data_IF_824361991358
#
_entry.id   IF_824361991358
#
_cell.length_a   1.000
_cell.length_b   1.000
_cell.length_c   1.000
_cell.angle_alpha   90.00
_cell.angle_beta   90.00
_cell.angle_gamma   90.00
#
_symmetry.space_group_name_H-M   'P 1'
#
loop_
_entity.id
_entity.type
_entity.pdbx_description
1 polymer ?
#
# COMPACT_ATOMS: atom_id res chain seq x y z
N UNK A 1 -3.41 9.58 -23.25
CA UNK A 1 -4.41 9.92 -21.77
C UNK A 1 -3.62 10.34 -21.11
N UNK A 2 -4.02 11.99 -20.67
CA UNK A 2 -3.76 12.43 -19.91
C UNK A 2 -3.57 12.12 -18.17
N UNK A 3 -2.51 12.19 -17.98
CA UNK A 3 -2.05 11.61 -16.27
C UNK A 3 -1.70 13.18 -15.57
N UNK A 4 -2.47 12.62 -14.32
CA UNK A 4 -2.30 13.59 -13.11
C UNK A 4 -1.17 13.65 -12.27
N UNK A 5 0.34 12.47 -12.77
CA UNK A 5 1.19 12.53 -11.75
C UNK A 5 2.17 13.58 -11.77
N UNK A 6 2.15 14.91 -12.75
CA UNK A 6 2.57 15.95 -12.75
C UNK A 6 2.33 16.62 -11.48
N UNK A 7 1.02 16.20 -10.77
CA UNK A 7 0.44 16.89 -9.30
C UNK A 7 1.52 16.29 -7.84
N UNK A 8 1.84 15.04 -8.49
CA UNK A 8 2.83 14.64 -7.46
C UNK A 8 3.94 15.59 -6.81
N UNK A 9 4.09 15.77 -5.76
CA UNK A 9 5.30 16.57 -4.98
C UNK A 9 6.50 16.27 -5.45
N UNK A 10 7.43 16.85 -5.73
CA UNK A 10 8.77 16.92 -6.70
C UNK A 10 9.68 15.94 -5.65
N UNK A 11 9.44 16.16 -4.01
CA UNK A 11 10.33 16.06 -3.24
C UNK A 11 10.20 14.14 -2.93
N UNK A 12 8.70 13.83 -3.26
CA UNK A 12 8.12 12.29 -3.30
C UNK A 12 8.74 11.62 -4.57
N UNK A 13 8.73 12.54 -5.75
CA UNK A 13 9.01 11.74 -6.77
C UNK A 13 10.49 11.70 -6.94
N UNK A 14 11.59 12.17 -6.04
CA UNK A 14 13.07 12.35 -6.25
C UNK A 14 13.02 10.79 -5.40
N UNK A 15 11.94 9.85 -4.41
CA UNK A 15 12.40 9.16 -3.54
C UNK A 15 11.29 7.79 -3.57
N UNK A 16 10.19 8.25 -4.77
CA UNK A 16 9.44 7.00 -4.66
C UNK A 16 9.40 6.98 -6.69
N UNK A 17 9.17 5.90 -7.30
CA UNK A 17 8.66 5.46 -8.46
C UNK A 17 7.33 5.54 -8.22
N UNK A 18 6.55 6.49 -8.94
CA UNK A 18 5.21 6.41 -8.87
C UNK A 18 4.41 6.49 -10.42
N UNK A 19 3.10 5.21 -9.88
CA UNK A 19 2.19 5.37 -11.29
C UNK A 19 0.79 5.37 -11.02
N UNK A 20 0.35 5.54 -11.79
CA UNK A 20 -1.09 6.04 -11.36
C UNK A 20 -1.84 5.25 -12.55
N UNK A 21 -3.31 4.56 -12.17
CA UNK A 21 -4.87 4.31 -12.74
C UNK A 21 -6.05 4.76 -12.55
N UNK A 22 -6.15 5.49 -13.78
CA UNK A 22 -7.77 6.34 -14.12
C UNK A 22 -6.86 7.81 -12.92
N UNK A 23 -6.40 8.61 -13.07
CA UNK A 23 -5.97 9.85 -12.39
C UNK A 23 -6.12 9.66 -11.40
N UNK A 24 -6.05 9.06 -10.14
CA UNK A 24 -5.72 8.48 -9.23
C UNK A 24 -5.63 9.69 -8.32
N UNK A 25 -4.12 10.52 -8.20
CA UNK A 25 -3.87 11.30 -8.00
C UNK A 25 -4.84 12.81 -8.04
N UNK A 26 -5.29 12.88 -9.50
CA UNK A 26 -6.68 14.15 -9.44
C UNK A 26 -7.52 13.52 -8.34
N UNK A 27 -8.26 12.47 -8.15
CA UNK A 27 -8.85 12.19 -7.11
C UNK A 27 -8.70 12.45 -6.15
N UNK A 28 -7.44 12.10 -5.61
CA UNK A 28 -7.16 12.40 -4.16
C UNK A 28 -6.60 13.65 -3.83
N UNK A 29 -6.67 14.48 -4.39
CA UNK A 29 -5.92 15.68 -4.31
C UNK A 29 -7.05 16.18 -4.49
N UNK A 30 -8.09 16.48 -5.26
CA UNK A 30 -8.88 16.97 -4.90
C UNK A 30 -10.75 16.79 -4.51
N UNK A 31 -10.76 15.47 -4.61
CA UNK A 31 -11.34 14.93 -3.69
C UNK A 31 -11.69 14.65 -1.79
N UNK A 32 -10.11 14.23 -1.78
CA UNK A 32 -9.80 13.62 -0.79
C UNK A 32 -8.34 14.31 -0.26
N UNK A 33 -8.80 16.05 -0.06
CA UNK A 33 -7.36 16.55 0.18
C UNK A 33 -6.74 15.91 1.68
N UNK A 34 -7.62 15.64 2.27
CA UNK A 34 -7.05 15.08 3.90
C UNK A 34 -5.96 14.30 4.16
N UNK A 35 -6.91 13.31 3.38
CA UNK A 35 -5.84 10.97 3.13
C UNK A 35 -4.98 12.00 2.23
N UNK A 36 -4.81 12.94 1.20
CA UNK A 36 -3.90 13.04 0.01
C UNK A 36 -2.93 13.66 1.37
N UNK A 37 -3.24 14.71 2.01
CA UNK A 37 -1.95 15.02 2.78
C UNK A 37 -1.52 14.29 3.95
N UNK A 38 -2.36 13.37 4.72
CA UNK A 38 -1.90 12.32 5.34
C UNK A 38 -0.78 10.74 4.34
N UNK A 39 -0.96 10.63 3.50
CA UNK A 39 -0.28 9.99 2.69
C UNK A 39 1.04 10.89 2.31
N UNK A 40 1.39 11.86 2.06
CA UNK A 40 1.99 12.91 1.91
C UNK A 40 3.43 12.67 2.57
N UNK A 41 2.79 13.34 3.69
CA UNK A 41 3.42 13.36 5.13
C UNK A 41 4.07 12.05 5.55
N UNK A 42 3.15 11.08 5.43
CA UNK A 42 3.63 9.78 5.84
C UNK A 42 4.71 9.49 5.08
N UNK A 43 4.60 9.42 3.72
CA UNK A 43 5.58 9.06 2.76
C UNK A 43 6.86 10.27 2.72
N UNK A 44 6.77 10.81 3.28
CA UNK A 44 8.05 11.61 3.35
C UNK A 44 8.97 11.70 4.35
N UNK A 45 7.84 11.25 5.43
CA UNK A 45 8.68 11.20 6.72
C UNK A 45 9.34 9.52 7.16
N UNK A 46 8.80 8.82 6.16
CA UNK A 46 9.68 6.92 5.86
C UNK A 46 10.53 7.43 5.67
N UNK A 47 11.76 6.10 6.24
CA UNK A 47 12.59 6.26 5.47
C UNK A 47 13.00 4.45 5.68
N UNK A 48 13.65 3.89 4.99
CA UNK A 48 13.48 2.37 4.45
C UNK A 48 15.37 2.44 5.62
N UNK A 49 15.18 2.00 6.59
CA UNK A 49 16.36 1.97 7.87
C UNK A 49 16.96 0.38 7.55
N UNK A 50 18.55 0.54 7.45
CA UNK A 50 18.88 -0.82 7.56
C UNK A 50 18.78 -1.55 8.53
N UNK A 51 18.39 -1.41 9.90
CA UNK A 51 18.04 -2.18 10.80
C UNK A 51 16.98 -3.25 10.57
N UNK A 52 16.08 -2.56 9.83
CA UNK A 52 14.26 -2.71 10.15
C UNK A 52 14.64 -4.46 8.55
N UNK A 53 15.49 -3.85 7.75
CA UNK A 53 15.61 -4.52 6.58
C UNK A 53 16.50 -6.14 6.83
N UNK A 54 17.56 -6.01 7.87
CA UNK A 54 18.32 -6.94 8.79
C UNK A 54 17.25 -7.57 9.07
N UNK A 55 16.44 -6.84 10.38
CA UNK A 55 15.63 -7.82 11.37
C UNK A 55 14.88 -9.02 10.70
N UNK A 56 14.85 -8.67 9.70
CA UNK A 56 13.51 -9.87 8.98
C UNK A 56 12.17 -9.76 9.38
N UNK A 57 11.16 -10.02 8.86
CA UNK A 57 9.51 -10.29 8.93
C UNK A 57 9.11 -11.43 9.75
N UNK A 58 8.39 -11.12 10.67
CA UNK A 58 7.34 -11.98 10.70
C UNK A 58 5.87 -11.75 10.00
N UNK A 59 4.91 -12.28 10.52
CA UNK A 59 3.50 -11.98 9.52
C UNK A 59 3.52 -10.17 9.18
N UNK A 60 3.65 -9.21 10.16
CA UNK A 60 3.63 -8.12 9.93
C UNK A 60 5.10 -7.16 9.97
N UNK A 61 6.44 -7.27 8.83
CA UNK A 61 7.58 -6.31 9.24
C UNK A 61 7.82 -4.79 9.70
N UNK A 62 9.07 -4.73 10.41
CA UNK A 62 8.71 -3.74 10.81
C UNK A 62 8.43 -2.46 10.38
N UNK A 63 9.12 -2.88 8.63
CA UNK A 63 8.88 -1.61 7.26
C UNK A 63 7.54 -1.09 7.03
N UNK A 64 6.38 -2.42 6.90
CA UNK A 64 4.81 -1.77 7.10
C UNK A 64 4.36 -1.21 8.12
N UNK A 65 4.71 -1.71 9.33
CA UNK A 65 4.61 -0.98 10.80
C UNK A 65 5.01 0.40 10.76
N UNK A 66 6.01 0.57 10.70
CA UNK A 66 6.58 2.35 10.05
C UNK A 66 5.47 2.78 9.22
N UNK A 67 5.18 2.33 8.19
CA UNK A 67 3.99 2.82 7.51
C UNK A 67 2.08 3.27 8.23
N UNK A 68 2.34 1.99 8.15
CA UNK A 68 0.52 2.09 8.55
C UNK A 68 0.27 2.59 9.91
N UNK A 69 1.58 2.64 10.96
CA UNK A 69 1.17 3.03 12.12
C UNK A 69 1.49 4.43 12.19
N UNK A 70 2.48 5.00 11.06
CA UNK A 70 2.32 6.45 10.85
C UNK A 70 1.32 7.20 10.57
N UNK A 71 0.09 6.11 9.83
CA UNK A 71 -1.38 6.61 9.25
C UNK A 71 -2.09 6.05 10.29
N UNK A 72 -1.87 5.38 11.06
CA UNK A 72 -3.10 4.98 12.50
C UNK A 72 -2.87 6.55 13.51
N UNK A 73 -1.62 6.81 13.34
CA UNK A 73 -1.78 8.12 14.24
C UNK A 73 -2.63 9.50 13.75
N UNK A 74 -2.64 9.37 12.51
CA UNK A 74 -3.73 10.35 11.74
C UNK A 74 -5.09 9.82 11.39
N UNK A 75 -4.99 9.06 12.07
CA UNK A 75 -6.88 8.21 12.05
C UNK A 75 -7.10 6.95 10.76
N UNK A 76 -6.19 6.53 10.55
CA UNK A 76 -6.27 5.25 9.56
C UNK A 76 -6.58 4.13 10.43
N UNK A 77 -7.22 3.25 9.84
CA UNK A 77 -7.43 2.12 10.28
C UNK A 77 -7.55 0.96 9.66
N UNK A 78 -7.19 -0.41 10.61
CA UNK A 78 -7.34 -1.29 9.41
C UNK A 78 -8.79 -1.81 9.93
N UNK A 79 -9.40 -1.97 8.24
CA UNK A 79 -10.52 -2.21 8.61
C UNK A 79 -11.09 -3.28 7.14
N UNK A 80 -12.15 -4.26 7.65
CA UNK A 80 -12.47 -5.51 6.85
C UNK A 80 -14.38 -4.80 7.08
N UNK A 81 -14.64 -5.44 6.10
CA UNK A 81 -16.13 -4.90 4.96
C UNK A 81 -16.99 -6.49 5.12
N UNK A 82 -18.23 -6.30 6.38
CA UNK A 82 -19.25 -7.07 5.73
C UNK A 82 -20.19 -6.94 4.66
N UNK A 83 -19.51 -7.49 3.58
CA UNK A 83 -20.42 -7.39 2.14
C UNK A 83 -21.34 -8.65 2.20
N UNK A 84 -22.45 -8.61 1.79
CA UNK A 84 -23.54 -9.53 1.17
C UNK A 84 -23.92 -9.65 0.22
N UNK A 85 -23.81 -10.99 -0.90
CA UNK A 85 -24.41 -11.00 -2.04
C UNK A 85 -26.11 -11.26 -1.95
N UNK A 86 -26.93 -10.73 -2.87
CA UNK A 86 -28.31 -10.84 -2.29
C UNK A 86 -28.78 -11.43 -4.05
N UNK A 87 -28.91 -12.53 -4.28
CA UNK A 87 -29.58 -12.94 -5.27
C UNK A 87 -30.96 -13.63 -5.44
N UNK A 88 -32.01 -12.96 -5.74
CA UNK A 88 -33.04 -13.06 -5.36
C UNK A 88 -34.04 -13.29 -3.92
N UNK A 89 -33.81 -14.50 -3.56
CA UNK A 89 -34.25 -14.68 -2.39
C UNK A 89 -33.23 -15.35 -1.32
N UNK A 90 -31.77 -15.43 -2.16
CA UNK A 90 -30.97 -16.04 -1.48
C UNK A 90 -30.04 -15.00 -0.60
N UNK A 91 -29.16 -15.17 0.15
CA UNK A 91 -28.32 -14.40 0.71
C UNK A 91 -27.19 -15.04 1.14
N UNK A 92 -25.91 -14.83 0.71
CA UNK A 92 -24.51 -15.23 1.18
C UNK A 92 -23.82 -14.18 1.75
N UNK A 93 -23.06 -14.22 2.82
CA UNK A 93 -21.82 -13.31 3.70
C UNK A 93 -20.77 -13.57 2.71
N UNK A 94 -20.33 -12.39 2.12
CA UNK A 94 -18.89 -12.18 1.40
C UNK A 94 -18.41 -11.34 2.07
N UNK A 95 -17.83 -11.43 3.21
CA UNK A 95 -16.57 -10.75 3.88
C UNK A 95 -15.19 -10.43 2.53
N UNK A 96 -14.74 -9.04 2.69
CA UNK A 96 -13.79 -8.80 2.11
C UNK A 96 -12.70 -9.05 2.74
N UNK A 97 -11.32 -8.84 2.18
CA UNK A 97 -10.20 -8.86 3.15
C UNK A 97 -10.06 -7.65 3.78
N UNK A 98 -9.18 -7.80 4.75
CA UNK A 98 -9.00 -6.71 5.51
C UNK A 98 -7.83 -5.80 4.82
N UNK A 99 -8.11 -4.20 4.76
CA UNK A 99 -7.51 -2.86 4.25
C UNK A 99 -6.22 -2.78 5.13
N UNK A 100 -5.87 -2.45 4.83
CA UNK A 100 -4.37 -2.53 5.94
C UNK A 100 -4.65 -1.33 6.57
N UNK A 101 -4.69 -0.15 5.72
CA UNK A 101 -5.01 1.15 6.23
C UNK A 101 -6.64 1.93 5.34
N UNK A 102 -7.48 1.94 6.17
CA UNK A 102 -8.24 2.96 5.46
C UNK A 102 -9.17 3.99 6.37
N UNK A 103 -9.35 5.46 5.48
CA UNK A 103 -10.01 6.58 6.14
C UNK A 103 -10.95 6.87 5.01
N UNK A 104 -11.97 7.67 5.73
CA UNK A 104 -12.98 8.34 4.52
C UNK A 104 -13.35 7.41 3.53
N UNK A 105 -13.06 7.44 2.20
CA UNK A 105 -13.22 6.39 1.06
C UNK A 105 -12.03 6.65 0.77
N UNK A 106 -10.67 6.00 0.78
CA UNK A 106 -9.39 5.88 0.83
C UNK A 106 -9.22 4.69 1.21
N UNK A 107 -8.82 3.63 0.74
CA UNK A 107 -7.82 2.31 0.55
C UNK A 107 -6.31 2.36 0.80
N UNK A 108 -5.86 1.84 1.47
CA UNK A 108 -4.12 1.48 1.44
C UNK A 108 -3.56 0.59 1.88
N UNK A 109 -3.16 -0.33 0.42
CA UNK A 109 -2.44 -1.61 1.20
C UNK A 109 -0.93 -0.94 1.07
N UNK A 110 -0.52 -1.64 2.32
CA UNK A 110 1.71 -1.78 2.30
C UNK A 110 2.05 -3.04 1.72
N UNK A 111 2.33 -3.53 0.83
CA UNK A 111 2.74 -4.51 0.54
C UNK A 111 3.80 -4.72 0.33
N UNK A 112 4.95 -5.18 1.56
CA UNK A 112 6.57 -5.39 1.42
C UNK A 112 6.79 -6.79 1.84
N UNK A 113 7.72 -7.10 0.79
CA UNK A 113 7.86 -8.77 0.56
C UNK A 113 6.92 -9.81 0.71
N UNK A 114 5.76 -9.81 0.33
CA UNK A 114 4.94 -10.36 0.56
C UNK A 114 5.29 -11.47 -0.76
N UNK A 115 4.05 -12.40 -1.10
CA UNK A 115 3.95 -12.94 -2.27
C UNK A 115 3.51 -12.22 -2.93
N UNK A 116 3.73 -12.39 -4.80
CA UNK A 116 3.02 -11.65 -5.23
C UNK A 116 1.49 -11.87 -5.95
N UNK A 117 1.09 -12.25 -5.18
CA UNK A 117 -0.28 -13.32 -5.67
C UNK A 117 -1.68 -12.24 -4.62
N UNK A 118 -0.39 -11.49 -4.21
CA UNK A 118 -1.49 -10.70 -3.23
C UNK A 118 -1.76 -9.58 -3.46
N UNK A 119 -0.94 -8.59 -4.72
CA UNK A 119 -1.78 -7.80 -5.53
C UNK A 119 -3.08 -8.17 -6.56
N UNK A 120 -3.61 -10.01 -6.69
CA UNK A 120 -4.64 -10.04 -6.90
C UNK A 120 -5.57 -9.55 -6.09
N UNK A 121 -5.35 -10.34 -4.89
CA UNK A 121 -6.46 -10.02 -3.70
C UNK A 121 -6.49 -8.41 -3.53
N UNK A 122 -5.67 -7.77 -3.98
CA UNK A 122 -5.59 -6.26 -2.96
C UNK A 122 -6.32 -5.62 -4.53
N UNK A 123 -5.91 -5.81 -5.69
CA UNK A 123 -6.79 -4.82 -6.84
C UNK A 123 -8.54 -5.55 -6.84
N UNK A 124 -8.16 -6.68 -6.68
CA UNK A 124 -9.89 -7.00 -6.43
C UNK A 124 -10.63 -6.95 -5.36
N UNK A 125 -10.02 -6.31 -4.56
CA UNK A 125 -10.49 -5.85 -3.24
C UNK A 125 -10.94 -3.88 -3.28
N UNK A 126 -10.59 -3.23 -3.91
CA UNK A 126 -10.11 -2.49 -4.54
C UNK A 126 -11.42 -1.87 -5.45
N UNK A 127 -11.11 -3.29 -6.56
CA UNK A 127 -12.15 -3.37 -7.26
C UNK A 127 -13.84 -3.22 -7.13
N UNK A 128 -14.04 -4.44 -6.25
CA UNK A 128 -15.34 -4.30 -5.67
C UNK A 128 -15.41 -3.21 -4.23
N UNK A 129 -15.07 -2.77 -3.72
CA UNK A 129 -15.42 -2.26 -2.95
C UNK A 129 -15.53 -0.96 -3.26
N UNK A 130 -14.83 -0.17 -4.64
CA UNK A 130 -15.20 0.98 -5.61
C UNK A 130 -16.64 0.61 -6.52
N UNK A 131 -16.68 -0.58 -6.85
CA UNK A 131 -17.81 -1.14 -7.73
C UNK A 131 -18.99 -0.73 -6.68
N UNK A 132 -18.99 -1.09 -4.97
CA UNK A 132 -19.95 -0.99 -3.92
C UNK A 132 -19.79 0.65 -3.52
N UNK A 133 -18.86 1.44 -4.22
CA UNK A 133 -18.97 3.04 -3.68
C UNK A 133 -18.82 2.93 -2.16
N UNK A 134 -17.87 2.53 -1.30
CA UNK A 134 -16.84 2.36 -0.48
C UNK A 134 -16.00 3.16 -0.23
N UNK A 135 -15.02 2.74 -1.51
CA UNK A 135 -14.05 3.82 -1.99
C UNK A 135 -14.10 4.61 -3.28
N UNK A 136 -13.55 5.47 -3.31
CA UNK A 136 -13.01 6.45 -4.09
C UNK A 136 -12.21 6.33 -4.99
N UNK A 137 -10.77 5.76 -4.09
CA UNK A 137 -9.60 5.16 -4.95
C UNK A 137 -9.03 4.15 -3.62
N UNK A 138 -7.96 3.67 -4.24
CA UNK A 138 -7.32 2.90 -3.44
C UNK A 138 -5.53 3.31 -4.05
N UNK A 139 -4.59 3.03 -2.89
CA UNK A 139 -3.33 3.51 -3.43
C UNK A 139 -2.44 1.91 -2.35
N UNK A 140 -1.31 1.78 -3.26
CA UNK A 140 -0.69 0.65 -2.95
C UNK A 140 1.00 1.31 -2.62
N UNK A 141 1.48 1.04 -1.45
CA UNK A 141 2.97 1.48 -1.28
C UNK A 141 3.90 -0.22 -1.28
N UNK A 142 5.04 -0.18 -2.23
CA UNK A 142 5.55 -1.63 -2.72
C UNK A 142 7.25 -0.91 -2.69
N UNK A 143 8.14 -2.02 -2.92
CA UNK A 143 9.00 -1.92 -3.14
C UNK A 143 9.50 -1.90 -4.98
N UNK A 144 10.34 -0.57 -5.36
CA UNK A 144 10.64 -0.59 -6.44
C UNK A 144 11.74 -1.97 -7.05
N UNK A 145 11.81 -2.44 -7.81
CA UNK A 145 12.56 -3.72 -8.09
C UNK A 145 14.06 -3.31 -8.36
N UNK A 146 14.50 -2.09 -8.41
CA UNK A 146 15.90 -1.22 -8.15
C UNK A 146 16.42 -2.21 -6.58
N UNK A 147 15.95 -2.76 -5.67
CA UNK A 147 15.73 -2.42 -4.21
C UNK A 147 16.79 -3.32 -3.94
N UNK A 148 16.31 -4.74 -5.14
CA UNK A 148 16.94 -5.75 -4.97
C UNK A 148 18.19 -5.98 -4.67
N UNK A 149 19.14 -5.65 -5.92
CA UNK A 149 20.82 -5.18 -5.23
C UNK A 149 21.26 -4.44 -4.32
N UNK A 150 20.45 -3.32 -3.85
CA UNK A 150 20.99 -3.14 -2.32
C UNK A 150 20.72 -3.70 -1.58
N UNK A 151 19.39 -4.47 -1.12
CA UNK A 151 18.53 -5.53 -0.27
C UNK A 151 20.26 -6.15 0.02
N UNK A 152 20.54 -7.24 -1.28
CA UNK A 152 21.94 -8.13 -1.25
C UNK A 152 23.06 -7.24 -0.65
N UNK A 153 23.48 -6.71 -1.17
CA UNK A 153 24.76 -5.88 -0.94
C UNK A 153 24.41 -5.54 0.86
N UNK A 154 23.63 -5.05 1.27
CA UNK A 154 23.60 -5.16 2.64
C UNK A 154 23.41 -6.38 3.67
N UNK A 155 23.34 -7.73 3.19
CA UNK A 155 23.86 -9.33 3.60
C UNK A 155 22.51 -9.70 3.36
N UNK A 156 21.51 -9.15 2.74
CA UNK A 156 19.88 -10.21 2.90
C UNK A 156 20.59 -11.01 1.78
N UNK A 157 19.77 -12.44 2.06
CA UNK A 157 20.17 -13.38 0.97
C UNK A 157 18.87 -13.18 0.03
N UNK A 158 19.61 -13.33 -1.26
CA UNK A 158 18.65 -12.92 -2.68
C UNK A 158 17.21 -14.13 -2.57
N UNK A 159 17.42 -15.00 -1.89
CA UNK A 159 15.84 -16.23 -1.84
C UNK A 159 14.99 -14.76 -0.92
N UNK A 160 15.42 -14.35 -0.15
CA UNK A 160 14.19 -13.18 0.49
C UNK A 160 13.51 -12.51 0.06
N UNK A 161 14.37 -12.18 -1.25
CA UNK A 161 13.78 -10.96 -1.89
C UNK A 161 13.88 -11.47 -3.47
N UNK A 162 13.45 -12.55 -3.57
CA UNK A 162 13.62 -13.05 -4.95
C UNK A 162 12.07 -12.48 -6.03
N UNK A 163 11.85 -12.94 -7.56
CA UNK A 163 11.23 -12.92 -8.52
C UNK A 163 9.82 -13.22 -7.74
N UNK A 164 9.27 -13.93 -6.90
CA UNK A 164 8.12 -14.68 -6.53
C UNK A 164 7.36 -13.29 -5.25
N UNK A 165 8.23 -12.29 -4.82
CA UNK A 165 7.97 -11.56 -4.05
C UNK A 165 7.41 -10.27 -4.49
N UNK A 166 7.04 -9.67 -3.82
CA UNK A 166 5.91 -8.24 -4.08
C UNK A 166 6.91 -6.78 -4.33
N UNK A 167 6.93 -6.68 -5.62
CA UNK A 167 7.78 -5.18 -5.93
C UNK A 167 6.71 -4.69 -7.71
N UNK A 168 7.43 -3.22 -7.90
CA UNK A 168 6.47 -3.05 -8.46
C UNK A 168 6.49 -3.25 -10.07
N UNK A 169 7.46 -3.97 -10.58
CA UNK A 169 6.84 -4.58 -11.94
C UNK A 169 5.95 -6.08 -11.88
N UNK A 170 6.00 -6.09 -10.77
CA UNK A 170 4.80 -7.41 -10.15
C UNK A 170 3.58 -6.48 -10.58
N UNK A 171 3.64 -5.40 -9.86
CA UNK A 171 2.32 -4.73 -9.68
C UNK A 171 1.44 -4.31 -11.50
N UNK A 172 2.82 -3.80 -11.75
CA UNK A 172 2.00 -2.74 -12.97
C UNK A 172 1.06 -3.64 -14.26
N UNK A 173 1.81 -5.07 -14.65
CA UNK A 173 1.17 -5.91 -15.37
C UNK A 173 -0.29 -6.08 -15.22
N UNK A 174 -0.50 -6.41 -13.64
CA UNK A 174 -1.98 -6.79 -13.48
C UNK A 174 -2.64 -5.84 -13.35
N UNK A 175 -2.09 -4.63 -13.07
CA UNK A 175 -2.97 -2.94 -12.81
C UNK A 175 -3.14 -3.00 -14.45
N UNK A 176 -2.10 -2.93 -15.56
CA UNK A 176 -2.31 -2.54 -16.90
C UNK A 176 -2.91 -3.55 -17.44
N UNK A 177 -3.56 -4.59 -16.92
CA UNK A 177 -4.31 -5.66 -17.14
C UNK A 177 -5.89 -5.15 -16.93
N UNK A 178 -5.95 -4.55 -16.02
CA UNK A 178 -7.40 -4.12 -15.45
C UNK A 178 -7.85 -4.83 -13.96
N UNK A 179 -6.50 -5.19 -13.66
CA UNK A 179 -7.33 -6.23 -12.00
C UNK A 179 -7.97 -4.97 -11.11
N UNK A 180 -7.44 -3.73 -11.20
CA UNK A 180 -8.44 -3.28 -10.38
C UNK A 180 -9.78 -2.47 -11.06
N UNK A 181 -10.03 -3.01 -12.16
CA UNK A 181 -11.50 -2.79 -12.67
C UNK A 181 -11.43 -1.58 -12.84
N UNK A 182 -12.53 -0.36 -12.24
CA UNK A 182 -12.91 0.82 -12.56
C UNK A 182 -11.86 1.63 -11.60
N UNK A 183 -11.35 1.18 -10.22
CA UNK A 183 -10.80 1.56 -9.62
C UNK A 183 -9.71 2.54 -9.65
N UNK A 184 -9.53 4.39 -9.59
CA UNK A 184 -8.89 4.96 -9.72
C UNK A 184 -7.78 4.05 -9.15
N UNK A 185 -5.89 3.78 -8.81
CA UNK A 185 -5.10 3.38 -8.19
C UNK A 185 -4.03 3.90 -8.07
N UNK A 186 -3.50 4.45 -7.58
CA UNK A 186 -2.34 5.07 -6.97
C UNK A 186 -0.88 4.00 -6.50
N UNK A 187 -0.09 4.06 -6.80
CA UNK A 187 1.09 2.99 -6.50
C UNK A 187 2.54 3.98 -6.67
N UNK A 188 3.43 3.67 -5.40
CA UNK A 188 3.97 4.37 -4.82
C UNK A 188 5.16 3.34 -4.56
N UNK A 189 6.49 3.07 -5.27
CA UNK A 189 7.39 2.11 -5.32
C UNK A 189 8.53 3.03 -4.26
N UNK A 190 8.94 2.25 -3.20
CA UNK A 190 9.63 2.92 -2.22
C UNK A 190 11.17 2.25 -2.88
N UNK A 191 11.98 3.67 -3.61
CA UNK A 191 12.94 3.70 -4.06
C UNK A 191 14.50 4.16 -2.76
N UNK A 192 15.62 3.71 -3.48
CA UNK A 192 16.66 3.68 -3.13
C UNK A 192 17.36 4.84 -2.21
N UNK A 193 16.54 6.03 -2.81
CA UNK A 193 16.89 7.40 -2.21
C UNK A 193 15.99 7.63 -1.00
N UNK A 194 15.06 6.16 -0.47
CA UNK A 194 14.29 6.63 0.65
C UNK A 194 15.46 5.55 1.58
N UNK A 195 16.29 4.88 1.65
CA UNK A 195 17.08 3.77 2.45
C UNK A 195 18.16 5.14 3.47
N UNK A 196 18.18 4.32 4.47
CA UNK A 196 19.15 5.05 5.68
C UNK A 196 19.74 4.19 6.29
N UNK A 197 21.08 4.49 6.89
CA UNK A 197 21.87 3.59 7.66
C UNK A 197 22.09 4.03 9.14
N UNK A 198 20.81 5.36 9.38
CA UNK A 198 20.90 5.78 10.81
C UNK A 198 19.83 4.32 11.86
N UNK A 199 20.10 4.83 12.74
CA UNK A 199 19.56 4.36 13.63
C UNK A 199 18.25 4.54 13.39
N UNK A 200 17.11 3.31 13.53
CA UNK A 200 15.64 3.87 13.17
C UNK A 200 14.62 4.11 14.71
N UNK A 201 14.16 5.31 14.46
CA UNK A 201 13.26 5.73 15.96
C UNK A 201 12.69 4.67 15.96
N UNK A 202 12.38 4.45 17.11
CA UNK A 202 10.84 3.54 18.08
C UNK A 202 9.61 2.96 16.64
N UNK A 203 9.25 2.10 16.72
CA UNK A 203 7.91 2.01 15.60
C UNK A 203 6.62 2.98 16.44
N UNK A 204 6.10 3.54 15.68
CA UNK A 204 4.91 3.92 16.04
C UNK A 204 3.71 3.26 17.28
N UNK A 205 3.37 3.76 17.89
CA UNK A 205 2.87 2.74 19.53
C UNK A 205 1.05 2.79 18.66
N UNK A 206 0.60 1.42 18.00
CA UNK A 206 -0.34 1.94 17.62
C UNK A 206 -0.76 0.44 18.74
N UNK A 207 -2.21 0.29 19.39
CA UNK A 207 -2.21 -0.76 19.78
C UNK A 207 -2.81 -2.44 19.19
N UNK A 208 -2.49 -3.14 19.66
CA UNK A 208 -2.62 -4.50 19.04
C UNK A 208 -4.20 -4.92 18.53
N UNK A 209 -4.52 -4.71 17.25
CA UNK A 209 -5.97 -4.53 16.75
C UNK A 209 -6.52 -6.49 16.66
N UNK A 210 -5.89 -6.97 17.16
CA UNK A 210 -5.53 -9.08 17.11
C UNK A 210 -6.84 -8.98 18.69
N UNK A 211 -7.06 -8.10 19.23
CA UNK A 211 -8.17 -9.26 20.60
C UNK A 211 -10.00 -8.41 19.97
N UNK A 212 -10.09 -7.68 19.37
CA UNK A 212 -11.63 -7.58 19.37
C UNK A 212 -12.52 -8.47 18.27
N UNK A 213 -12.02 -9.61 17.75
CA UNK A 213 -12.91 -10.29 16.74
C UNK A 213 -13.36 -11.59 17.69
N UNK A 214 -14.22 -11.79 18.78
CA UNK A 214 -14.61 -13.05 19.25
C UNK A 214 -16.19 -12.58 19.38
#
# INVERSE_FOLDING_TARGET
>A
MMTTLHLIPPDIRARYEVHEWRNATGVLLTAHPGEWADIIATLRKFRLYKADILKGGGNKGNISKRIDGELFLQGWRETQFHTVIKVDNFERASPTHKVDCFKGRIALEVEWNSKDSVYDRDLNNFRLLFDLRVIDAGVIVTRCTELENLLINIGRKKSSYGKSTTHIDKLLPKLEGGGGGGCPILVFGIGRHSYSEDEPPPLPDVPDTTEEDE
#
